data_IF_246284679610
#
_entry.id   IF_246284679610
#
_cell.length_a   1.000
_cell.length_b   1.000
_cell.length_c   1.000
_cell.angle_alpha   90.00
_cell.angle_beta   90.00
_cell.angle_gamma   90.00
#
_symmetry.space_group_name_H-M   'P 1'
#
loop_
_entity.id
_entity.type
_entity.pdbx_description
1 polymer ?
#
# COMPACT_ATOMS: atom_id res chain seq x y z
N UNK A 1 12.36 3.07 2.65
CA UNK A 1 11.46 2.80 3.26
C UNK A 1 10.22 1.61 2.43
N UNK A 2 9.27 0.98 2.93
CA UNK A 2 8.76 -0.01 1.94
C UNK A 2 7.58 -0.32 2.97
N UNK A 3 6.66 -0.37 2.29
CA UNK A 3 5.39 -0.60 3.27
C UNK A 3 4.63 -1.97 2.56
N UNK A 4 4.49 -3.41 3.54
CA UNK A 4 3.64 -4.16 3.69
C UNK A 4 2.32 -4.41 4.00
N UNK A 5 1.61 -4.97 2.86
CA UNK A 5 0.14 -4.86 3.36
C UNK A 5 -0.16 -6.55 3.10
N UNK A 6 -0.83 -7.27 4.07
CA UNK A 6 -1.27 -8.67 3.84
C UNK A 6 -3.10 -8.34 4.13
N UNK A 7 -3.53 -8.50 3.83
CA UNK A 7 -5.43 -8.52 3.94
C UNK A 7 -5.31 -9.12 5.43
N UNK A 8 -6.29 -8.71 6.30
CA UNK A 8 -6.46 -9.15 7.77
C UNK A 8 -4.98 -9.19 8.73
N UNK A 9 -4.27 -8.42 7.90
CA UNK A 9 -2.99 -8.31 9.17
C UNK A 9 -3.25 -6.33 9.22
N UNK A 10 -2.19 -6.03 10.30
CA UNK A 10 -1.85 -5.23 9.95
C UNK A 10 -0.61 -4.58 8.88
N UNK A 11 -0.25 -3.56 8.88
CA UNK A 11 0.33 -3.11 7.38
C UNK A 11 1.56 -2.80 8.47
N UNK A 12 2.86 -2.91 7.54
CA UNK A 12 4.27 -3.07 8.63
C UNK A 12 4.86 -2.40 6.89
N UNK A 13 5.92 -1.57 8.14
CA UNK A 13 7.16 -0.62 7.55
C UNK A 13 8.12 -1.17 7.46
N UNK A 14 9.23 -0.88 6.52
CA UNK A 14 10.34 -1.29 6.62
C UNK A 14 11.59 -0.10 6.31
N UNK A 15 12.15 -0.04 6.81
CA UNK A 15 14.04 0.90 6.51
C UNK A 15 15.17 -0.26 6.01
N UNK A 16 14.98 -0.51 4.36
CA UNK A 16 15.83 -1.85 4.58
C UNK A 16 15.10 -2.76 4.54
N UNK A 17 15.72 -3.65 5.49
CA UNK A 17 15.26 -5.14 6.15
C UNK A 17 14.75 -4.92 7.38
N UNK A 18 14.57 -3.85 8.18
CA UNK A 18 14.76 -3.21 9.35
C UNK A 18 13.35 -3.25 9.62
N UNK A 19 12.38 -3.63 10.91
CA UNK A 19 10.84 -3.43 10.75
C UNK A 19 11.35 -2.08 11.88
N UNK A 20 10.32 -1.00 11.40
CA UNK A 20 10.31 0.22 12.18
C UNK A 20 8.99 0.51 12.31
N UNK A 21 8.29 -0.50 12.39
CA UNK A 21 6.77 0.01 13.01
C UNK A 21 5.86 -0.41 12.11
N UNK A 22 4.66 -0.78 12.40
CA UNK A 22 3.02 -1.52 12.17
C UNK A 22 2.13 -0.63 12.14
N UNK A 23 0.74 -0.68 11.65
CA UNK A 23 -0.67 -0.05 11.75
C UNK A 23 -1.47 -1.31 12.07
N UNK A 24 -2.02 -1.56 13.00
CA UNK A 24 -3.36 -2.98 13.39
C UNK A 24 -4.18 -2.35 12.67
N UNK A 25 -4.90 -1.32 11.89
CA UNK A 25 -6.18 -1.04 11.70
C UNK A 25 -5.95 -1.86 10.41
N UNK A 26 -7.09 -3.08 10.29
CA UNK A 26 -7.33 -3.59 8.83
C UNK A 26 -7.71 -2.62 7.60
N UNK A 27 -8.72 -1.71 7.89
CA UNK A 27 -8.53 -0.08 6.95
C UNK A 27 -7.41 0.62 6.36
N UNK A 28 -6.60 0.91 7.00
CA UNK A 28 -5.41 1.44 6.75
C UNK A 28 -4.66 1.02 5.88
N UNK A 29 -4.19 -0.40 5.81
CA UNK A 29 -3.52 -1.08 4.62
C UNK A 29 -4.11 -0.89 3.16
N UNK A 30 -5.49 -1.29 3.32
CA UNK A 30 -6.50 -0.95 2.41
C UNK A 30 -6.48 0.69 1.78
N UNK A 31 -6.71 1.99 2.81
CA UNK A 31 -6.86 3.32 2.72
C UNK A 31 -5.59 3.59 2.22
N UNK A 32 -4.38 3.02 2.82
CA UNK A 32 -2.66 3.68 2.57
C UNK A 32 -2.55 3.15 1.07
N UNK A 33 -2.75 2.06 0.86
CA UNK A 33 -1.91 1.39 -1.34
C UNK A 33 -2.81 1.67 -1.87
N UNK A 34 -4.26 2.35 -1.35
CA UNK A 34 -5.45 2.59 -2.15
C UNK A 34 -5.13 4.12 -2.49
N UNK A 35 -3.90 4.52 -2.17
CA UNK A 35 -4.14 6.35 -2.58
C UNK A 35 -3.62 5.62 -4.26
N UNK A 36 -2.94 4.80 -4.34
CA UNK A 36 -2.28 4.52 -5.81
C UNK A 36 -2.97 3.83 -6.75
N UNK A 37 -3.10 2.44 -6.20
CA UNK A 37 -4.31 1.35 -6.19
C UNK A 37 -5.59 1.48 -6.71
N UNK A 38 -6.14 2.31 -6.07
CA UNK A 38 -7.92 2.25 -6.01
C UNK A 38 -8.07 2.62 -7.87
N UNK A 39 -8.98 2.57 -8.26
CA UNK A 39 -9.88 2.80 -8.95
C UNK A 39 -9.81 4.27 -9.10
N UNK A 40 -10.51 4.86 -7.88
CA UNK A 40 -10.19 6.36 -7.30
C UNK A 40 -9.37 7.70 -7.38
N UNK A 41 -8.46 6.49 -7.82
CA UNK A 41 -6.69 7.56 -7.62
C UNK A 41 -6.98 8.55 -8.23
N UNK A 42 -6.02 9.71 -7.55
CA UNK A 42 -5.91 10.80 -8.72
C UNK A 42 -5.07 11.08 -9.43
N UNK A 43 -4.19 9.80 -9.24
CA UNK A 43 -2.79 9.36 -10.67
C UNK A 43 -3.38 8.57 -11.00
N UNK A 44 -4.49 8.52 -12.59
CA UNK A 44 -5.05 7.03 -12.94
C UNK A 44 -3.54 6.62 -13.87
N UNK A 45 -2.74 7.42 -14.40
CA UNK A 45 -1.61 6.84 -15.00
C UNK A 45 -0.38 5.76 -14.44
N UNK A 46 -0.08 6.49 -13.12
CA UNK A 46 1.19 5.68 -12.48
C UNK A 46 -0.27 4.07 -12.10
N UNK A 47 -1.38 4.22 -11.67
CA UNK A 47 -2.27 3.10 -11.39
C UNK A 47 -1.57 2.18 -12.04
N UNK A 48 -1.85 2.48 -13.41
CA UNK A 48 -1.87 1.60 -14.56
C UNK A 48 -0.40 0.94 -15.06
N UNK A 49 0.49 1.88 -14.77
CA UNK A 49 1.60 1.18 -15.12
C UNK A 49 2.27 0.43 -13.55
N UNK A 50 1.95 0.74 -12.11
CA UNK A 50 1.88 -0.16 -11.16
C UNK A 50 1.05 -1.70 -11.51
N UNK A 51 0.19 -1.73 -11.96
CA UNK A 51 -0.74 -2.93 -11.97
C UNK A 51 -0.89 -3.60 -13.33
N UNK A 52 -0.04 -3.12 -14.39
CA UNK A 52 -0.12 -3.60 -15.30
C UNK A 52 -0.66 -3.58 -16.63
N UNK A 53 -1.81 -2.60 -16.59
CA UNK A 53 -2.98 -2.47 -17.24
C UNK A 53 -2.90 -1.85 -18.40
N UNK A 54 -3.87 -2.67 -19.33
CA UNK A 54 -3.53 -1.97 -21.01
C UNK A 54 -3.93 -0.18 -20.56
#
# INVERSE_FOLDING_TARGET
>A
MSGMYLPGKKTTFYNGNEIIGFIKNDDFGKLFFGIWLSKKTSEPKLRRALLRLP
#
